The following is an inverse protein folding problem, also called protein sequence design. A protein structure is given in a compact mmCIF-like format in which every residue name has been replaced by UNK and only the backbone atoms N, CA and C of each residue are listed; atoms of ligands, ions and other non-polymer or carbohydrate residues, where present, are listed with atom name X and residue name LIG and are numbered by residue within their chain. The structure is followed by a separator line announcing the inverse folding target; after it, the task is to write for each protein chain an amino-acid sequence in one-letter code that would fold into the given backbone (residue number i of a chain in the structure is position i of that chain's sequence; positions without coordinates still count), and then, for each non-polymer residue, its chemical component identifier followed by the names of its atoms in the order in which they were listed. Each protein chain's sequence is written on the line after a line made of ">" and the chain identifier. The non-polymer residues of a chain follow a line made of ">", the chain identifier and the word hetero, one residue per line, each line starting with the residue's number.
data_IF_077774610184
#
_entry.id   IF_077774610184
#
_cell.length_a   1.000
_cell.length_b   1.000
_cell.length_c   1.000
_cell.angle_alpha   90.00
_cell.angle_beta   90.00
_cell.angle_gamma   90.00
#
_symmetry.space_group_name_H-M   'P 1'
#
loop_
_entity.id
_entity.type
_entity.pdbx_description
1 polymer ?
#
# COMPACT_ATOMS: atom_id res chain seq x y z
N UNK A 1 7.08 12.66 -3.02
CA UNK A 1 5.94 11.91 -2.55
C UNK A 1 6.14 10.96 -3.59
N UNK A 2 5.42 9.67 -3.05
CA UNK A 2 5.54 8.26 -3.51
C UNK A 2 4.09 7.50 -3.85
N UNK A 3 4.32 7.21 -4.81
CA UNK A 3 2.65 6.46 -5.34
C UNK A 3 2.93 5.37 -6.02
N UNK A 4 2.28 4.75 -4.95
CA UNK A 4 2.10 2.95 -5.08
C UNK A 4 0.93 2.79 -5.55
N UNK A 5 0.90 1.65 -7.12
CA UNK A 5 0.05 1.73 -7.70
C UNK A 5 -1.01 0.14 -6.73
N UNK A 6 -2.24 -0.31 -7.71
CA UNK A 6 -3.11 -1.18 -7.26
C UNK A 6 -2.50 -2.14 -8.19
N UNK A 7 -3.39 -3.51 -7.51
CA UNK A 7 -3.06 -4.63 -7.63
C UNK A 7 -2.86 -4.88 -9.45
N UNK A 8 -2.31 -5.64 -10.14
CA UNK A 8 -2.44 -5.60 -11.83
C UNK A 8 -2.21 -4.32 -12.64
N UNK A 9 -1.40 -3.30 -11.89
CA UNK A 9 -1.51 -1.70 -12.39
C UNK A 9 -0.01 -1.64 -12.36
N UNK A 10 0.74 -0.72 -12.69
CA UNK A 10 1.99 -0.31 -13.13
C UNK A 10 1.96 1.37 -12.25
N UNK A 11 3.33 1.62 -13.12
CA UNK A 11 4.14 3.03 -12.22
C UNK A 11 3.24 4.21 -12.79
N UNK A 12 2.55 3.94 -14.16
CA UNK A 12 1.67 5.00 -14.80
C UNK A 12 0.23 5.27 -14.74
N UNK A 13 -0.37 4.11 -13.34
CA UNK A 13 -1.72 3.87 -13.30
C UNK A 13 -2.11 5.18 -12.80
N UNK A 14 -1.65 5.83 -12.43
CA UNK A 14 -2.00 7.48 -11.55
C UNK A 14 -1.00 8.28 -12.36
N UNK A 15 -0.82 8.40 -13.47
CA UNK A 15 0.12 9.43 -13.73
C UNK A 15 -0.36 10.86 -14.22
N UNK A 16 -1.47 10.85 -14.41
CA UNK A 16 -2.62 12.19 -13.74
C UNK A 16 -2.65 12.59 -12.92
N UNK A 17 -2.33 11.90 -11.93
CA UNK A 17 -2.27 12.68 -9.81
C UNK A 17 -0.82 13.48 -10.18
N UNK A 18 0.08 11.86 -10.50
CA UNK A 18 1.39 12.65 -10.58
C UNK A 18 2.07 13.62 -11.01
N UNK A 19 1.13 14.13 -12.40
CA UNK A 19 1.69 15.67 -13.27
C UNK A 19 0.88 16.34 -12.26
N UNK A 20 -0.02 16.40 -11.76
CA UNK A 20 -0.89 17.54 -11.50
C UNK A 20 -0.44 17.74 -9.97
N UNK A 21 0.38 16.69 -8.98
CA UNK A 21 0.68 17.13 -8.14
C UNK A 21 2.25 17.65 -8.18
N UNK A 22 3.29 16.81 -9.41
CA UNK A 22 4.28 17.78 -9.84
C UNK A 22 4.26 19.39 -10.43
N UNK A 23 3.00 20.02 -11.03
CA UNK A 23 2.95 21.24 -11.20
C UNK A 23 2.55 21.75 -10.14
N UNK A 24 2.56 22.05 -9.28
CA UNK A 24 2.36 22.11 -8.13
C UNK A 24 3.35 21.89 -6.80
N UNK A 25 4.37 21.85 -7.28
CA UNK A 25 5.89 21.79 -7.02
C UNK A 25 6.51 20.57 -6.12
N UNK A 26 5.70 19.52 -6.13
CA UNK A 26 5.65 18.14 -5.53
C UNK A 26 6.67 17.67 -6.46
N UNK A 27 8.07 17.24 -5.59
CA UNK A 27 8.79 15.81 -6.11
C UNK A 27 7.29 14.52 -6.12
N UNK A 28 7.43 14.03 -7.75
CA UNK A 28 7.00 12.62 -7.15
C UNK A 28 7.47 11.38 -7.78
N UNK A 29 7.48 10.58 -7.24
CA UNK A 29 8.05 9.45 -8.05
C UNK A 29 6.85 8.36 -7.44
N UNK A 30 6.73 7.31 -8.73
CA UNK A 30 5.80 6.16 -9.31
C UNK A 30 6.44 5.23 -8.98
N UNK A 31 6.60 4.28 -8.66
CA UNK A 31 7.37 3.12 -8.90
C UNK A 31 6.40 1.82 -9.61
N UNK A 32 7.22 0.62 -9.19
CA UNK A 32 6.38 -0.42 -10.37
C UNK A 32 6.91 -1.51 -8.97
N UNK A 33 6.40 -2.35 -8.72
CA UNK A 33 6.11 -3.79 -7.62
C UNK A 33 6.17 -4.71 -8.25
N UNK A 34 7.28 -5.16 -8.40
CA UNK A 34 7.84 -6.99 -9.30
C UNK A 34 6.29 -7.26 -8.42
N UNK A 35 6.04 -8.58 -9.25
CA UNK A 35 5.52 -9.48 -8.74
C UNK A 35 4.04 -8.99 -8.68
N UNK A 36 3.20 -7.77 -8.39
CA UNK A 36 2.02 -7.73 -8.45
C UNK A 36 1.67 -6.78 -9.07
N UNK A 37 2.67 -5.72 -10.54
CA UNK A 37 2.39 -5.09 -11.17
C UNK A 37 1.70 -5.76 -12.49
N UNK A 38 1.22 -4.99 -13.46
CA UNK A 38 0.80 -6.03 -14.64
C UNK A 38 1.51 -6.56 -15.67
N UNK A 39 3.25 -5.99 -15.98
CA UNK A 39 3.78 -7.76 -15.93
C UNK A 39 3.71 -8.81 -15.53
N UNK A 40 3.63 -9.14 -14.06
CA UNK A 40 3.70 -10.40 -13.61
C UNK A 40 2.32 -10.43 -13.90
N UNK A 41 0.90 -10.06 -14.30
CA UNK A 41 -0.13 -10.27 -14.37
C UNK A 41 -0.13 -11.09 -16.27
N UNK A 42 0.61 -10.77 -16.78
CA UNK A 42 0.70 -11.14 -18.31
C UNK A 42 1.96 -12.38 -18.46
N UNK A 43 2.66 -12.57 -17.23
CA UNK A 43 3.73 -13.57 -17.15
C UNK A 43 2.76 -14.96 -16.68
N UNK A 44 1.73 -14.68 -15.73
CA UNK A 44 1.13 -15.74 -14.73
C UNK A 44 -0.14 -16.03 -15.68
N UNK A 45 -0.51 -15.24 -16.63
CA UNK A 45 -1.61 -15.47 -17.56
C UNK A 45 -0.85 -16.76 -18.80
N UNK A 46 0.31 -16.16 -19.66
CA UNK A 46 0.58 -17.17 -20.57
C UNK A 46 1.42 -18.45 -19.85
N UNK A 47 1.99 -18.49 -18.60
CA UNK A 47 2.46 -19.65 -17.41
C UNK A 47 1.18 -20.61 -16.94
N UNK A 48 -0.72 -19.95 -17.16
CA UNK A 48 -1.46 -20.18 -16.55
C UNK A 48 -1.09 -20.53 -14.59
N UNK A 49 -0.23 -20.13 -14.48
CA UNK A 49 -0.21 -20.51 -12.87
C UNK A 49 -0.77 -19.63 -11.98
N UNK A 50 -2.03 -19.54 -12.08
CA UNK A 50 -2.98 -19.20 -11.71
C UNK A 50 -3.03 -18.87 -10.21
N UNK A 51 -2.20 -19.93 -9.06
CA UNK A 51 -2.42 -19.64 -7.89
C UNK A 51 -0.73 -18.78 -7.53
N UNK A 52 -0.67 -17.84 -8.40
CA UNK A 52 0.92 -17.35 -8.35
C UNK A 52 0.16 -15.63 -8.82
N UNK A 53 -0.92 -15.76 -9.02
CA UNK A 53 -2.30 -14.36 -9.65
C UNK A 53 -1.27 -13.38 -8.69
N UNK A 54 -1.21 -13.72 -7.26
CA UNK A 54 -0.92 -12.73 -5.89
C UNK A 54 -0.09 -13.61 -4.93
N UNK A 55 1.11 -13.50 -5.20
CA UNK A 55 2.25 -14.48 -4.24
C UNK A 55 2.38 -13.63 -2.99
N UNK A 56 1.58 -14.25 -1.91
CA UNK A 56 1.72 -13.69 -0.57
C UNK A 56 2.75 -12.92 0.37
N UNK A 57 4.11 -12.94 -0.75
CA UNK A 57 5.23 -12.39 -0.28
C UNK A 57 5.07 -11.18 -0.75
N UNK A 58 4.13 -10.98 -1.51
CA UNK A 58 4.03 -9.45 -2.01
C UNK A 58 2.86 -8.31 -1.16
N UNK A 59 2.59 -8.87 -0.07
CA UNK A 59 2.39 -8.31 1.45
C UNK A 59 3.68 -7.51 2.04
N UNK A 60 4.50 -8.70 2.06
CA UNK A 60 6.39 -8.07 2.30
C UNK A 60 6.99 -7.27 1.59
N UNK A 61 6.97 -7.75 0.36
CA UNK A 61 7.85 -6.98 -0.71
C UNK A 61 7.47 -5.36 -0.87
N UNK A 62 5.79 -5.55 -1.00
CA UNK A 62 5.58 -4.16 -1.55
C UNK A 62 6.01 -3.25 -0.51
N UNK A 63 5.95 -2.72 0.57
CA UNK A 63 6.33 -1.91 1.33
C UNK A 63 7.91 -1.77 1.73
N UNK A 64 8.78 -2.59 1.22
CA UNK A 64 10.18 -2.92 1.34
C UNK A 64 10.50 -2.50 0.03
N UNK A 65 9.70 -2.35 -1.02
CA UNK A 65 10.03 -1.45 -1.90
C UNK A 65 10.11 -0.13 -2.17
N UNK A 66 9.12 0.38 -1.46
CA UNK A 66 8.78 1.74 -1.12
C UNK A 66 10.58 2.29 -0.15
N UNK A 67 10.51 1.72 0.90
CA UNK A 67 11.89 1.76 1.74
C UNK A 67 13.20 1.82 1.00
N UNK A 68 13.26 0.79 -0.14
CA UNK A 68 14.54 0.41 -0.87
C UNK A 68 14.05 1.76 -1.65
N UNK A 69 13.27 2.11 -2.65
CA UNK A 69 13.37 3.20 -3.50
C UNK A 69 13.67 4.22 -2.47
N UNK A 70 13.40 4.89 -1.37
CA UNK A 70 13.58 6.45 -0.64
C UNK A 70 15.31 6.10 -0.30
N UNK A 71 15.76 4.65 0.25
CA UNK A 71 17.38 4.34 0.05
C UNK A 71 17.72 4.91 -1.25
N UNK A 72 17.96 4.70 -2.43
CA UNK A 72 18.41 5.04 -3.53
C UNK A 72 18.00 6.48 -4.00
N UNK A 73 16.72 6.93 -3.68
CA UNK A 73 16.87 8.54 -3.96
C UNK A 73 17.60 9.31 -2.76
N UNK A 74 17.82 9.38 -1.57
CA UNK A 74 18.44 9.93 -0.74
C UNK A 74 20.11 9.32 -0.93
N UNK A 75 20.50 8.47 -1.91
CA UNK A 75 22.00 8.24 -2.33
C UNK A 75 21.86 9.02 -3.46
N UNK A 76 20.73 9.22 -4.21
CA UNK A 76 21.21 10.04 -5.63
C UNK A 76 21.20 11.23 -5.28
N UNK A 77 20.32 11.76 -3.86
CA UNK A 77 19.97 13.25 -3.92
C UNK A 77 22.01 13.86 -3.16
N UNK A 78 22.65 12.88 -2.92
CA UNK A 78 23.84 13.14 -1.86
C UNK A 78 24.96 13.27 -3.18
N UNK A 79 24.47 12.33 -4.17
CA UNK A 79 25.27 12.57 -5.73
C UNK A 79 25.69 13.73 -6.63
N UNK A 80 26.89 13.77 -6.82
CA UNK A 80 26.78 15.29 -7.90
C UNK A 80 25.57 14.61 -9.25
N UNK A 81 24.95 15.60 -9.69
CA UNK A 81 24.15 15.40 -10.72
C UNK A 81 22.60 16.23 -10.72
N UNK A 82 22.00 16.04 -11.67
CA UNK A 82 20.71 17.02 -11.87
C UNK A 82 19.59 16.85 -10.51
N UNK A 83 19.73 15.43 -9.79
CA UNK A 83 19.12 15.62 -9.03
C UNK A 83 19.82 16.07 -7.42
N UNK A 84 21.17 16.62 -7.30
CA UNK A 84 21.28 16.83 -6.42
C UNK A 84 21.02 17.72 -5.21
N UNK A 85 20.47 17.42 -4.02
CA UNK A 85 19.78 18.23 -3.57
C UNK A 85 18.23 19.24 -3.57
N UNK A 86 18.15 17.83 -4.72
CA UNK A 86 16.21 18.40 -5.14
C UNK A 86 15.48 17.23 -4.40
N UNK A 87 15.68 16.58 -4.06
CA UNK A 87 14.69 15.66 -3.64
C UNK A 87 14.70 15.37 -1.44
N UNK A 88 13.54 15.84 -0.67
CA UNK A 88 13.58 15.48 0.22
C UNK A 88 12.70 14.26 0.90
N UNK A 89 13.92 13.39 0.92
CA UNK A 89 13.49 11.74 1.56
C UNK A 89 13.04 11.62 3.51
N UNK A 90 13.29 12.88 3.75
CA UNK A 90 12.76 12.92 5.11
C UNK A 90 11.28 12.79 5.64
N UNK A 91 10.71 13.65 4.73
CA UNK A 91 9.49 14.19 4.98
C UNK A 91 8.21 13.58 3.80
N UNK A 92 8.09 12.20 3.49
CA UNK A 92 7.47 11.52 2.57
C UNK A 92 6.34 11.51 2.61
N UNK A 93 5.25 11.88 1.98
CA UNK A 93 3.66 11.72 1.90
C UNK A 93 3.78 10.33 0.57
N UNK A 94 3.40 8.84 1.44
CA UNK A 94 2.61 7.79 0.27
C UNK A 94 1.61 7.78 -0.06
N UNK A 95 1.30 7.63 -1.35
CA UNK A 95 -0.36 7.38 -2.04
C UNK A 95 -0.31 6.17 -2.13
N UNK A 96 -1.44 5.89 -1.95
CA UNK A 96 -1.81 3.79 -2.43
C UNK A 96 -3.15 4.30 -3.13
N UNK A 97 -3.42 3.39 -4.19
CA UNK A 97 -4.42 2.52 -4.71
C UNK A 97 -4.65 1.48 -4.48
N UNK A 98 -6.02 1.54 -3.99
CA UNK A 98 -6.10 -0.17 -3.79
C UNK A 98 -5.01 -1.05 -3.04
N UNK A 99 -4.82 -1.81 -2.92
CA UNK A 99 -3.49 -2.36 -3.05
C UNK A 99 -2.76 -1.76 -2.36
N UNK A 100 -2.32 -0.36 -3.10
CA UNK A 100 -1.03 0.05 -2.87
C UNK A 100 -1.54 1.64 -1.45
N UNK A 101 -2.62 0.90 -1.17
CA UNK A 101 -3.26 1.63 0.28
C UNK A 101 -2.83 0.45 1.37
N UNK A 102 -2.69 -0.42 0.87
CA UNK A 102 -2.02 -1.36 1.89
C UNK A 102 -0.74 -0.82 2.52
N UNK A 103 0.07 -0.63 1.06
CA UNK A 103 1.63 -0.85 0.77
C UNK A 103 1.82 0.98 2.21
N UNK A 104 1.05 1.27 1.69
CA UNK A 104 0.84 3.05 2.43
C UNK A 104 0.84 2.74 3.53
N UNK A 105 -0.54 2.35 3.77
CA UNK A 105 -0.83 1.86 5.74
C UNK A 105 0.50 0.99 6.28
N UNK A 106 1.16 0.52 5.70
CA UNK A 106 1.63 -0.94 6.38
C UNK A 106 2.89 -0.34 6.79
N UNK A 107 3.56 1.48 5.75
CA UNK A 107 4.25 1.90 6.07
C UNK A 107 4.47 2.76 6.89
N UNK A 108 2.89 3.44 7.84
CA UNK A 108 2.95 4.48 8.29
C UNK A 108 2.78 3.41 9.85
N UNK A 109 2.78 2.20 9.93
CA UNK A 109 2.82 1.39 10.94
C UNK A 109 1.31 0.58 11.42
N UNK A 110 1.02 0.10 10.16
CA UNK A 110 -0.42 -0.94 10.56
C UNK A 110 0.34 -2.01 10.21
N UNK A 111 0.23 -3.05 11.31
CA UNK A 111 0.43 -4.11 11.52
C UNK A 111 -0.20 -5.05 11.07
N UNK A 112 0.53 -5.93 9.64
CA UNK A 112 -0.18 -6.96 9.08
C UNK A 112 -0.51 -8.43 9.97
N UNK A 113 -1.27 -8.51 10.49
CA UNK A 113 -1.74 -9.63 11.28
C UNK A 113 -2.56 -10.97 10.31
N UNK A 114 -1.62 -11.81 9.82
CA UNK A 114 -1.97 -12.71 9.25
C UNK A 114 -2.55 -13.90 9.43
N UNK A 115 -3.06 -14.11 11.09
CA UNK A 115 -3.46 -14.68 11.90
C UNK A 115 -5.22 -14.28 11.98
N UNK A 116 -5.40 -13.18 11.84
CA UNK A 116 -6.94 -12.37 12.68
C UNK A 116 -7.24 -12.74 10.37
N UNK A 117 -6.17 -12.27 9.44
CA UNK A 117 -6.91 -12.33 7.99
C UNK A 117 -7.65 -13.60 7.98
N UNK A 118 -6.64 -15.15 8.22
CA UNK A 118 -6.64 -16.45 8.41
C UNK A 118 -8.55 -16.62 8.44
N UNK A 119 -8.29 -16.08 9.98
CA UNK A 119 -9.70 -16.50 10.43
C UNK A 119 -11.33 -15.72 9.90
N UNK A 120 -10.61 -14.72 9.21
CA UNK A 120 -11.35 -13.92 8.71
C UNK A 120 -12.31 -14.77 7.11
N UNK A 121 -11.17 -15.55 6.12
CA UNK A 121 -10.75 -16.18 5.11
C UNK A 121 -11.28 -17.58 5.07
N UNK A 122 -11.25 -18.14 6.70
CA UNK A 122 -11.60 -19.81 6.66
C UNK A 122 -13.61 -19.33 6.75
N UNK A 123 -13.64 -18.19 7.29
CA UNK A 123 -14.95 -18.04 7.78
C UNK A 123 -16.60 -17.43 6.40
N UNK A 124 -15.98 -17.65 5.68
CA UNK A 124 -16.14 -17.18 4.34
C UNK A 124 -15.86 -18.59 3.26
N UNK A 125 -17.32 -18.71 2.50
CA UNK A 125 -17.02 -19.42 1.42
C UNK A 125 -16.12 -18.79 0.37
N UNK A 126 -15.41 -19.41 -0.96
CA UNK A 126 -15.47 -18.82 -2.28
C UNK A 126 -16.61 -17.34 -2.81
N UNK A 127 -17.54 -18.02 -2.75
CA UNK A 127 -19.04 -17.57 -3.64
C UNK A 127 -19.45 -16.10 -2.57
N UNK A 128 -19.18 -16.21 -0.99
CA UNK A 128 -19.34 -15.21 -0.40
C UNK A 128 -18.44 -13.56 -0.13
N UNK A 129 -17.07 -14.24 -1.05
CA UNK A 129 -15.94 -13.26 -1.00
C UNK A 129 -15.97 -12.13 -1.80
N UNK A 130 -15.94 -10.78 -1.33
CA UNK A 130 -16.05 -9.99 -2.46
C UNK A 130 -14.53 -10.04 -3.22
N UNK A 131 -14.04 -9.11 -4.65
CA UNK A 131 -12.98 -9.58 -4.93
C UNK A 131 -12.22 -8.63 -4.12
N UNK A 132 -12.38 -7.60 -3.23
CA UNK A 132 -11.23 -7.39 -1.90
C UNK A 132 -11.34 -8.12 -1.30
N UNK A 133 -11.65 -8.98 -0.95
CA UNK A 133 -11.60 -10.19 0.16
C UNK A 133 -10.93 -11.21 -0.30
N UNK A 134 -11.17 -11.90 -1.84
CA UNK A 134 -10.35 -12.89 -2.52
C UNK A 134 -8.29 -12.01 -2.24
N UNK A 135 -8.36 -10.88 -2.75
CA UNK A 135 -6.96 -9.82 -3.05
C UNK A 135 -7.17 -10.23 -1.31
N UNK A 136 -6.99 -9.70 -0.36
CA UNK A 136 -6.94 -9.78 0.79
C UNK A 136 -6.34 -10.96 1.55
N UNK A 137 -7.22 -12.29 1.03
CA UNK A 137 -7.36 -13.65 1.86
C UNK A 137 -5.57 -14.23 0.62
N UNK A 138 -5.37 -13.51 -0.47
CA UNK A 138 -3.82 -13.70 -0.85
C UNK A 138 -2.89 -13.74 0.12
N UNK A 139 -2.60 -13.04 1.42
CA UNK A 139 -2.18 -12.56 2.09
C UNK A 139 -1.89 -14.13 3.50
N UNK A 140 -2.87 -14.73 3.44
CA UNK A 140 -3.14 -15.63 4.31
C UNK A 140 -2.10 -16.37 4.29
N UNK A 141 -1.26 -16.72 3.60
CA UNK A 141 -0.66 -18.07 3.35
C UNK A 141 1.04 -17.68 3.97
N UNK A 142 0.83 -16.49 4.44
CA UNK A 142 2.14 -15.93 5.38
C UNK A 142 1.90 -16.32 6.70
N UNK A 143 3.17 -16.95 6.94
CA UNK A 143 3.53 -17.38 8.63
C UNK A 143 2.68 -16.19 10.02
N UNK A 144 2.31 -17.03 10.39
CA UNK A 144 1.01 -16.37 11.64
C UNK A 144 2.06 -14.91 12.50
N UNK A 145 3.26 -14.98 12.16
CA UNK A 145 3.44 -13.67 12.99
C UNK A 145 3.35 -12.47 12.35
N UNK A 146 2.70 -11.34 13.12
CA UNK A 146 2.85 -10.06 12.74
C UNK A 146 3.67 -9.59 12.25
N UNK A 147 3.78 -8.41 11.25
CA UNK A 147 4.89 -7.95 10.68
C UNK A 147 4.48 -6.33 10.70
N UNK A 148 5.59 -5.70 11.24
CA UNK A 148 5.56 -4.27 10.71
C UNK A 148 6.42 -3.42 9.46
N UNK A 149 5.97 -3.33 8.87
CA UNK A 149 7.01 -2.37 7.92
C UNK A 149 7.16 -0.91 7.87
N UNK A 150 6.91 0.22 9.17
CA UNK A 150 6.87 1.09 9.66
C UNK A 150 8.27 1.90 9.01
N UNK A 151 8.06 2.74 8.45
CA UNK A 151 9.20 3.60 7.92
C UNK A 151 9.43 4.98 7.94
N UNK A 152 10.14 5.44 8.75
CA UNK A 152 10.16 6.75 9.94
C UNK A 152 10.23 7.93 8.89
N UNK A 153 10.38 7.63 7.41
CA UNK A 153 10.57 8.57 6.88
C UNK A 153 8.85 9.15 5.99
N UNK A 154 8.34 8.22 6.18
CA UNK A 154 6.62 8.39 6.16
C UNK A 154 6.12 8.85 6.67
N UNK A 155 5.43 10.34 6.75
CA UNK A 155 4.89 11.28 7.45
C UNK A 155 3.30 11.59 7.31
N UNK A 156 3.31 10.78 6.16
CA UNK A 156 1.39 11.48 5.67
C UNK A 156 1.19 10.64 4.85
N UNK A 157 -0.06 10.26 4.58
CA UNK A 157 -0.50 9.00 4.17
C UNK A 157 -1.99 9.08 3.44
N UNK A 158 -2.02 9.07 2.24
CA UNK A 158 -3.32 9.09 1.05
C UNK A 158 -3.67 8.17 0.71
N UNK A 159 -4.58 7.00 1.52
CA UNK A 159 -5.47 6.29 1.09
C UNK A 159 -6.40 6.04 -0.39
N UNK A 160 -6.08 5.70 -1.25
CA UNK A 160 -7.26 5.98 -2.04
C UNK A 160 -8.01 4.39 -2.35
N UNK A 161 -9.36 4.69 -2.16
CA UNK A 161 -10.30 2.95 -2.20
C UNK A 161 -9.29 1.93 -1.67
N UNK A 162 -9.22 1.75 -0.10
CA UNK A 162 -8.25 0.76 0.21
C UNK A 162 -8.86 -0.26 0.81
N UNK A 163 -8.25 -1.28 0.53
CA UNK A 163 -8.68 -2.73 0.28
C UNK A 163 -7.88 -3.43 2.03
N UNK A 164 -8.45 -2.98 3.45
CA UNK A 164 -7.24 -2.69 4.51
C UNK A 164 -7.67 -3.17 5.69
N UNK A 165 -8.91 -3.34 5.76
CA UNK A 165 -9.57 -4.15 7.13
C UNK A 165 -8.67 -5.51 7.65
N UNK A 166 -9.31 -6.18 7.37
CA UNK A 166 -9.20 -8.10 7.49
C UNK A 166 -7.59 -7.52 7.52
N UNK A 167 -6.51 -7.14 6.24
CA UNK A 167 -4.97 -7.44 6.70
C UNK A 167 -4.52 -6.70 8.04
N UNK A 168 -5.35 -6.02 8.69
CA UNK A 168 -4.40 -5.22 9.79
C UNK A 168 -5.11 -5.56 11.10
N UNK A 169 -6.34 -6.84 10.74
CA UNK A 169 -7.15 -7.33 12.30
C UNK A 169 -8.03 -6.05 12.20
N UNK A 170 -8.05 -5.24 11.67
CA UNK A 170 -9.35 -4.09 11.69
C UNK A 170 -8.66 -3.14 12.77
N UNK A 171 -7.52 -3.20 12.86
CA UNK A 171 -6.98 -2.30 13.84
C UNK A 171 -5.51 -1.69 12.87
N UNK A 172 -5.80 -0.13 13.26
CA UNK A 172 -5.07 0.75 12.69
C UNK A 172 -4.54 1.60 14.01
N UNK A 173 -4.27 0.90 15.27
CA UNK A 173 -3.71 2.23 16.06
C UNK A 173 -2.48 2.50 16.04
N UNK A 174 -1.68 1.49 15.37
CA UNK A 174 -0.04 1.65 14.93
C UNK A 174 0.11 2.84 14.24
N UNK A 175 -0.90 3.24 13.12
CA UNK A 175 -0.71 4.65 12.37
C UNK A 175 -0.54 5.74 12.76
N UNK A 176 0.56 6.42 13.20
CA UNK A 176 0.35 7.46 14.02
C UNK A 176 0.81 8.74 12.92
N UNK A 177 0.15 9.12 12.19
CA UNK A 177 0.64 9.93 11.03
C UNK A 177 -0.34 10.62 10.50
N UNK A 178 -0.48 11.73 9.67
CA UNK A 178 -1.81 12.26 9.21
C UNK A 178 -2.07 11.26 7.99
N UNK A 179 -3.98 10.94 7.98
CA UNK A 179 -3.94 9.88 7.14
C UNK A 179 -5.59 10.18 6.45
N UNK A 180 -5.10 10.30 4.86
CA UNK A 180 -6.36 10.60 4.35
C UNK A 180 -7.10 9.59 3.67
N UNK A 181 -8.38 9.09 3.72
CA UNK A 181 -8.75 8.08 3.72
C UNK A 181 -9.94 8.31 2.00
N UNK A 182 -10.18 8.12 1.06
CA UNK A 182 -10.84 8.30 -0.03
C UNK A 182 -11.40 7.38 -0.53
N UNK A 183 -12.99 6.99 -0.59
CA UNK A 183 -13.56 6.19 -0.52
C UNK A 183 -14.42 6.50 -1.78
N UNK A 184 -14.26 5.42 -3.29
CA UNK A 184 -15.18 5.96 -4.20
C UNK A 184 -16.33 4.96 -4.03
N UNK A 185 -18.18 5.55 -3.72
CA UNK A 185 -19.09 4.55 -4.12
C UNK A 185 -19.72 3.77 -4.82
N UNK A 186 -18.90 3.72 -6.02
CA UNK A 186 -19.26 3.08 -7.18
C UNK A 186 -18.35 1.65 -7.56
N UNK A 187 -17.17 1.22 -6.65
CA UNK A 187 -16.38 0.38 -7.05
C UNK A 187 -17.17 -0.93 -6.29
N UNK A 188 -17.49 -2.26 -7.20
CA UNK A 188 -17.94 -2.89 -6.40
C UNK A 188 -16.54 -4.00 -5.47
N UNK A 189 -15.72 -3.12 -5.24
CA UNK A 189 -14.74 -3.77 -5.00
C UNK A 189 -14.15 -3.26 -3.35
N UNK A 190 -15.49 -2.58 -2.71
CA UNK A 190 -15.04 -2.37 -1.35
C UNK A 190 -14.91 -3.66 -0.13
N UNK A 191 -13.98 -3.65 0.27
CA UNK A 191 -14.22 -4.84 1.59
C UNK A 191 -15.54 -4.84 2.37
N UNK A 192 -16.01 -5.40 3.09
CA UNK A 192 -16.85 -5.47 4.10
C UNK A 192 -16.93 -4.73 4.98
N UNK A 193 -17.56 -3.72 5.36
CA UNK A 193 -17.14 -2.66 6.38
C UNK A 193 -17.55 -3.17 7.66
N UNK A 194 -15.75 -3.72 8.49
CA UNK A 194 -16.22 -4.42 9.70
C UNK A 194 -15.32 -2.70 10.44
N UNK A 195 -16.12 -2.58 11.74
CA UNK A 195 -15.87 -1.55 12.26
C UNK A 195 -13.93 -1.57 12.34
N UNK A 196 -13.67 -0.58 12.10
CA UNK A 196 -11.93 -0.16 12.18
C UNK A 196 -11.51 0.46 13.56
N UNK A 197 -10.85 -0.07 14.32
CA UNK A 197 -10.24 0.59 15.40
C UNK A 197 -9.22 1.87 14.64
N UNK A 198 -9.80 3.00 14.96
CA UNK A 198 -8.88 3.75 14.49
C UNK A 198 -8.71 5.11 15.51
N UNK A 199 -7.99 5.68 15.71
CA UNK A 199 -8.22 6.86 16.66
C UNK A 199 -7.92 7.74 16.29
N UNK A 200 -8.37 9.08 15.45
CA UNK A 200 -7.63 10.21 14.60
C UNK A 200 -7.58 11.27 15.74
N UNK A 201 -8.18 11.35 16.79
CA UNK A 201 -8.28 12.53 17.63
C UNK A 201 -7.02 12.86 18.23
N UNK A 202 -5.77 12.46 18.43
CA UNK A 202 -4.56 12.42 19.16
C UNK A 202 -3.27 13.15 18.50
N UNK A 203 -3.62 13.49 17.31
CA UNK A 203 -2.83 13.96 15.90
C UNK A 203 -3.04 14.89 15.56
N UNK A 204 -4.36 15.84 15.84
CA UNK A 204 -4.61 17.42 15.24
C UNK A 204 -4.95 18.30 16.53
N UNK A 205 -4.11 17.83 17.78
CA UNK A 205 -4.08 18.54 19.22
C UNK A 205 -2.41 18.70 19.40
N UNK A 206 -1.62 19.55 18.50
CA UNK A 206 -0.31 19.37 19.49
C UNK A 206 0.60 20.64 18.16
N UNK A 207 0.56 21.71 18.69
CA UNK A 207 1.71 23.00 18.05
C UNK A 207 1.92 23.59 16.77
#
# INVERSE_FOLDING_TARGET
>A
MVISHGFAADRKFLKYLARHLASHGFTVVALDHPGSNIAALFQTAVSMKLSKLLPASEFIDRPQDVTFLLDKLEKLNRRKGILQGKINTKQVTVIGHSYGSYTALALAGAELNPRALREFCQALTPLERSPADWLQCAAAELPYGKRQFRDPRVVRVIALNPIIGNLFGNDLSGVRVPTLIFIFLLTTALPRLSPINYNPLSNCEGK
#
